data_IF_529971134384
#
_entry.id   IF_529971134384
#
_cell.length_a   1.000
_cell.length_b   1.000
_cell.length_c   1.000
_cell.angle_alpha   90.00
_cell.angle_beta   90.00
_cell.angle_gamma   90.00
#
_symmetry.space_group_name_H-M   'P 1'
#
loop_
_entity.id
_entity.type
_entity.pdbx_description
1 polymer ?
#
# COMPACT_ATOMS: atom_id res chain seq x y z
N UNK A 1 10.60 17.47 -22.29
CA UNK A 1 9.92 16.57 -21.14
C UNK A 1 8.95 16.86 -20.60
N UNK A 2 7.83 16.77 -20.99
CA UNK A 2 6.89 16.58 -20.56
C UNK A 2 6.37 15.83 -19.74
N UNK A 3 6.35 16.51 -18.14
CA UNK A 3 6.19 16.32 -16.86
C UNK A 3 4.34 15.40 -16.91
N UNK A 4 4.02 13.99 -17.37
CA UNK A 4 3.17 13.98 -17.38
C UNK A 4 2.20 14.43 -15.95
N UNK A 5 1.40 15.25 -15.87
CA UNK A 5 0.81 15.63 -15.27
C UNK A 5 -0.55 14.78 -14.59
N UNK A 6 -0.75 13.16 -14.32
CA UNK A 6 -1.21 12.64 -13.71
C UNK A 6 -2.34 13.01 -12.81
N UNK A 7 -3.28 13.18 -13.10
CA UNK A 7 -3.92 13.48 -11.44
C UNK A 7 -3.67 11.75 -10.74
N UNK A 8 -3.28 12.07 -9.37
CA UNK A 8 -3.51 11.34 -8.60
C UNK A 8 -4.59 11.07 -8.23
N UNK A 9 -5.31 9.30 -8.76
CA UNK A 9 -6.68 8.64 -8.74
C UNK A 9 -6.85 8.68 -6.84
N UNK A 10 -7.64 10.33 -6.48
CA UNK A 10 -7.97 10.35 -4.98
C UNK A 10 -8.58 9.33 -4.27
N UNK A 11 -8.45 8.23 -3.79
CA UNK A 11 -9.20 7.15 -2.75
C UNK A 11 -11.28 7.20 -3.25
N UNK A 12 -10.85 6.72 -3.58
CA UNK A 12 -12.27 5.33 -3.90
C UNK A 12 -12.36 4.52 -2.71
N UNK A 13 -11.55 4.33 -1.73
CA UNK A 13 -11.99 3.78 -0.41
C UNK A 13 -12.31 4.23 0.54
N UNK A 14 -12.74 3.90 1.41
CA UNK A 14 -12.56 4.40 3.66
C UNK A 14 -11.70 3.59 3.66
N UNK A 15 -10.49 4.42 3.35
CA UNK A 15 -9.16 4.11 3.85
C UNK A 15 -8.82 4.82 5.81
N UNK A 16 -8.63 3.30 6.22
CA UNK A 16 -8.78 4.00 7.88
C UNK A 16 -7.34 3.71 8.71
N UNK A 17 -6.01 3.69 7.78
CA UNK A 17 -4.78 4.18 8.52
C UNK A 17 -4.87 5.49 8.73
N UNK A 18 -3.78 5.54 10.18
CA UNK A 18 -3.71 7.12 10.98
C UNK A 18 -2.68 8.12 9.75
N UNK A 19 -2.36 7.47 9.06
CA UNK A 19 -1.53 8.41 7.99
C UNK A 19 -2.14 8.29 6.29
N UNK A 20 -3.38 7.53 6.26
CA UNK A 20 -3.90 7.57 5.15
C UNK A 20 -3.68 8.57 4.21
N UNK A 21 -4.13 9.67 4.84
CA UNK A 21 -3.89 11.04 4.54
C UNK A 21 -2.62 11.35 3.12
N UNK A 22 -1.53 11.05 3.73
CA UNK A 22 -0.11 10.87 3.38
C UNK A 22 -0.28 10.19 2.16
N UNK A 23 -1.07 8.94 2.03
CA UNK A 23 -0.53 7.81 1.07
C UNK A 23 -1.46 8.22 -0.01
N UNK A 24 -0.60 8.45 -1.28
CA UNK A 24 -1.84 8.16 -2.85
C UNK A 24 -1.15 7.49 -3.72
N UNK A 25 -1.73 7.18 -4.03
CA UNK A 25 -1.53 5.37 -5.44
C UNK A 25 -2.12 5.68 -6.58
N UNK A 26 -1.29 5.71 -7.86
CA UNK A 26 -1.85 5.91 -8.93
C UNK A 26 -1.40 4.20 -9.29
N UNK A 27 -2.31 3.70 -10.14
CA UNK A 27 -2.15 2.33 -11.21
C UNK A 27 -1.94 3.11 -12.60
N UNK A 28 -1.00 2.10 -13.40
CA UNK A 28 -0.30 2.45 -14.08
C UNK A 28 -1.31 1.19 -15.30
N UNK A 29 -0.94 1.59 -16.43
CA UNK A 29 -1.88 0.78 -17.81
C UNK A 29 -2.06 -0.62 -17.42
N UNK A 30 -0.61 -0.76 -17.36
CA UNK A 30 0.19 -2.31 -16.42
C UNK A 30 -0.47 -3.40 -15.55
N UNK A 31 -1.46 -2.48 -14.16
CA UNK A 31 -1.52 -2.93 -13.41
C UNK A 31 -0.52 -2.54 -12.17
N UNK A 32 0.51 -2.10 -11.89
CA UNK A 32 1.39 -1.51 -11.50
C UNK A 32 1.17 -0.32 -10.68
N UNK A 33 1.36 -0.55 -9.10
CA UNK A 33 1.26 0.96 -8.36
C UNK A 33 2.26 1.71 -8.45
N UNK A 34 2.20 2.62 -8.59
CA UNK A 34 3.00 3.89 -8.40
C UNK A 34 2.07 4.76 -6.76
N UNK A 35 3.58 4.38 -5.55
CA UNK A 35 2.81 4.47 -4.45
C UNK A 35 3.31 6.12 -4.18
N UNK A 36 3.07 7.15 -3.84
CA UNK A 36 3.17 8.56 -3.50
C UNK A 36 3.17 8.53 -1.94
N UNK A 37 3.84 8.78 -1.29
CA UNK A 37 3.97 9.44 0.15
C UNK A 37 4.29 11.10 0.32
N UNK A 38 3.82 12.14 1.23
CA UNK A 38 3.85 12.91 1.16
C UNK A 38 3.90 13.55 -0.32
N UNK A 39 3.61 13.07 -1.20
CA UNK A 39 3.40 13.75 -3.39
C UNK A 39 4.56 13.40 -3.43
N UNK A 40 5.57 12.42 -2.78
CA UNK A 40 6.52 11.96 -3.25
C UNK A 40 6.49 10.58 -3.36
N UNK A 41 7.10 10.21 -4.84
CA UNK A 41 7.06 8.54 -5.30
C UNK A 41 7.87 8.09 -4.22
N UNK A 42 7.89 7.09 -3.56
CA UNK A 42 8.37 6.55 -2.71
C UNK A 42 8.06 5.09 -3.02
N UNK A 43 7.31 4.37 -3.52
CA UNK A 43 7.32 2.95 -3.83
C UNK A 43 6.71 2.44 -4.98
N UNK A 44 6.96 1.65 -5.88
CA UNK A 44 6.27 1.05 -6.81
C UNK A 44 6.18 -0.64 -6.72
N UNK A 45 4.92 -0.38 -6.30
CA UNK A 45 4.25 -2.19 -6.81
C UNK A 45 3.78 -2.66 -7.63
N UNK A 46 4.64 -3.33 -7.72
CA UNK A 46 4.16 -4.35 -9.21
C UNK A 46 3.93 -5.79 -9.03
N UNK A 47 3.35 -6.67 -10.19
CA UNK A 47 2.28 -7.63 -9.80
C UNK A 47 3.28 -8.54 -10.58
N UNK A 48 3.33 -9.90 -10.19
CA UNK A 48 4.09 -10.91 -10.60
C UNK A 48 3.21 -11.71 -11.23
N UNK A 49 2.69 -11.69 -12.95
CA UNK A 49 1.50 -12.66 -13.60
C UNK A 49 1.92 -13.90 -13.50
N UNK A 50 2.80 -14.28 -12.20
CA UNK A 50 3.31 -16.43 -12.56
C UNK A 50 2.10 -16.62 -11.27
N UNK A 51 1.99 -17.87 -11.32
CA UNK A 51 1.28 -18.39 -10.27
C UNK A 51 2.54 -19.50 -9.37
N UNK A 52 2.04 -19.03 -7.94
CA UNK A 52 1.05 -18.18 -7.18
C UNK A 52 1.75 -16.34 -7.58
N UNK A 53 0.76 -15.99 -7.61
CA UNK A 53 0.26 -14.24 -7.52
C UNK A 53 1.68 -14.07 -6.19
N UNK A 54 2.40 -13.16 -7.01
CA UNK A 54 2.76 -12.16 -5.98
C UNK A 54 3.03 -10.78 -5.95
N UNK A 55 3.03 -10.09 -5.16
CA UNK A 55 3.37 -8.44 -5.00
C UNK A 55 4.31 -8.37 -4.35
N UNK A 56 4.96 -7.05 -5.25
CA UNK A 56 6.66 -6.73 -5.44
C UNK A 56 6.06 -5.32 -4.67
N UNK A 57 6.91 -5.09 -3.38
CA UNK A 57 6.90 -3.67 -3.30
C UNK A 57 8.36 -2.99 -3.06
N UNK A 58 8.40 -1.99 -4.53
CA UNK A 58 10.08 -1.86 -4.34
C UNK A 58 10.20 -0.59 -4.06
N UNK A 59 11.24 -0.04 -2.67
CA UNK A 59 11.01 1.33 -2.86
C UNK A 59 11.71 2.06 -3.84
N UNK A 60 11.73 3.25 -3.88
CA UNK A 60 12.01 4.06 -5.07
C UNK A 60 13.09 5.59 -4.43
N UNK A 61 14.14 6.01 -4.97
CA UNK A 61 15.01 6.76 -4.23
C UNK A 61 15.68 7.64 -4.94
N UNK A 62 15.38 8.69 -5.34
CA UNK A 62 15.35 9.84 -6.70
C UNK A 62 14.87 9.32 -7.92
N UNK A 63 14.01 8.88 -8.24
CA UNK A 63 13.23 8.18 -8.91
C UNK A 63 13.73 6.76 -9.63
N UNK A 64 14.30 6.39 -9.12
CA UNK A 64 15.10 4.78 -9.16
C UNK A 64 14.79 4.03 -8.36
N UNK A 65 14.05 2.72 -8.89
CA UNK A 65 13.78 1.68 -7.67
C UNK A 65 14.82 1.12 -7.16
N UNK A 66 14.91 0.59 -6.13
CA UNK A 66 16.15 0.17 -5.19
C UNK A 66 15.99 -1.31 -5.07
N UNK A 67 17.15 -1.96 -4.46
CA UNK A 67 16.47 -3.24 -4.20
C UNK A 67 17.20 -3.33 -2.60
N UNK A 68 16.83 -3.82 -1.53
CA UNK A 68 15.25 -4.86 -1.88
C UNK A 68 14.38 -4.74 -2.58
N UNK A 69 13.46 -5.55 -2.72
CA UNK A 69 11.88 -5.21 -2.86
C UNK A 69 11.32 -6.34 -1.18
N UNK A 70 10.00 -5.96 -1.29
CA UNK A 70 9.44 -6.91 -0.75
C UNK A 70 8.46 -7.91 -0.99
N UNK A 71 8.66 -8.88 -1.41
CA UNK A 71 7.91 -9.82 -1.85
C UNK A 71 6.38 -9.92 -0.50
N UNK A 72 5.07 -9.72 -1.12
CA UNK A 72 3.95 -10.09 -0.18
C UNK A 72 3.07 -10.95 -1.54
N UNK A 73 2.60 -12.39 -0.77
CA UNK A 73 1.60 -13.22 -0.74
C UNK A 73 0.35 -12.73 -0.68
N UNK A 74 -0.02 -11.26 -0.71
CA UNK A 74 -1.00 -10.76 -0.62
C UNK A 74 -1.91 -10.09 -1.69
N UNK A 75 -3.41 -9.69 -1.25
CA UNK A 75 -3.73 -8.53 -2.06
C UNK A 75 -3.06 -6.91 -2.29
N UNK A 76 -2.66 -6.22 -2.97
CA UNK A 76 -2.36 -5.10 -3.29
C UNK A 76 -2.97 -4.19 -2.58
N UNK A 77 -4.24 -4.14 -1.66
CA UNK A 77 -5.05 -3.65 -1.15
C UNK A 77 -4.80 -3.62 0.51
N UNK A 78 -4.16 -4.87 0.88
CA UNK A 78 -4.25 -5.52 2.15
C UNK A 78 -2.25 -4.28 2.53
N UNK A 79 -1.13 -4.47 1.03
CA UNK A 79 -0.15 -3.79 1.85
C UNK A 79 -0.49 -2.37 1.45
N UNK A 80 -1.18 -2.03 0.25
CA UNK A 80 -1.62 0.23 0.38
C UNK A 80 -2.08 0.12 1.94
N UNK A 81 -2.91 -0.46 2.86
CA UNK A 81 -3.33 -0.33 3.92
C UNK A 81 -2.48 -0.40 5.05
N UNK A 82 -1.45 -1.44 4.92
CA UNK A 82 -0.10 -1.75 5.37
C UNK A 82 1.01 -0.39 5.58
N UNK A 83 1.16 0.56 4.72
CA UNK A 83 1.16 1.51 3.67
C UNK A 83 0.97 2.70 4.57
N UNK A 84 -0.48 2.81 4.58
CA UNK A 84 -1.25 3.95 5.19
C UNK A 84 -1.35 3.76 6.84
N UNK A 85 -0.83 2.81 7.20
CA UNK A 85 -0.11 2.74 9.00
C UNK A 85 0.58 2.69 8.95
N UNK A 86 1.85 3.60 8.14
CA UNK A 86 3.06 3.68 8.15
C UNK A 86 4.02 2.72 7.99
N UNK A 87 3.49 1.54 7.86
CA UNK A 87 4.71 0.37 7.42
C UNK A 87 5.50 0.66 6.69
N UNK A 88 6.59 0.28 6.59
CA UNK A 88 7.85 0.23 5.38
C UNK A 88 8.23 1.68 4.79
N UNK A 89 7.87 2.38 6.15
CA UNK A 89 8.13 4.04 5.53
C UNK A 89 8.19 4.81 6.77
N UNK A 90 7.72 4.49 7.82
CA UNK A 90 8.19 4.94 8.76
C UNK A 90 8.87 4.55 10.42
N UNK A 91 9.31 5.20 10.62
CA UNK A 91 10.34 4.25 12.06
C UNK A 91 9.27 3.41 12.82
N UNK A 92 9.73 2.05 13.26
CA UNK A 92 9.08 1.40 13.83
C UNK A 92 8.01 1.56 15.37
N UNK A 93 8.60 2.99 15.76
CA UNK A 93 8.00 3.21 16.58
C UNK A 93 6.66 4.53 16.48
N UNK A 94 6.97 4.57 15.20
CA UNK A 94 6.20 5.36 14.70
C UNK A 94 4.79 4.90 13.84
N UNK A 95 4.53 3.61 13.66
CA UNK A 95 4.00 2.79 12.20
C UNK A 95 2.79 2.63 13.74
N UNK A 96 1.85 2.47 13.01
CA UNK A 96 0.16 2.44 13.75
C UNK A 96 0.19 0.59 13.87
N UNK A 97 0.71 0.41 14.75
CA UNK A 97 0.40 -0.97 15.19
C UNK A 97 -1.23 -1.11 15.45
N UNK A 98 -1.85 -1.95 14.56
CA UNK A 98 -3.23 -2.64 15.42
C UNK A 98 -2.79 -3.73 16.28
N UNK A 99 -2.94 -3.08 17.81
CA UNK A 99 -3.09 -3.99 18.39
C UNK A 99 -4.79 -4.66 18.68
N UNK A 100 -4.87 -5.56 17.70
CA UNK A 100 -5.91 -6.73 18.16
C UNK A 100 -7.40 -6.37 17.68
N UNK A 101 -8.13 -5.99 16.13
CA UNK A 101 -9.39 -6.22 16.07
C UNK A 101 -9.40 -7.62 15.07
N UNK A 102 -8.90 -8.71 15.28
CA UNK A 102 -9.57 -9.96 14.23
C UNK A 102 -9.70 -11.34 15.16
N UNK A 103 -9.69 -10.87 16.51
CA UNK A 103 -10.65 -11.81 17.16
C UNK A 103 -11.99 -11.25 17.99
N UNK A 104 -13.09 -10.33 16.92
CA UNK A 104 -14.30 -10.29 17.69
C UNK A 104 -14.95 -10.50 16.74
N UNK A 105 -15.28 -10.96 15.11
CA UNK A 105 -16.07 -10.65 14.57
C UNK A 105 -16.84 -12.08 13.86
N UNK A 106 -16.44 -13.29 14.72
CA UNK A 106 -16.81 -14.25 14.26
C UNK A 106 -17.48 -15.02 15.76
N UNK A 107 -18.37 -14.02 16.90
CA UNK A 107 -19.40 -14.83 17.63
C UNK A 107 -20.17 -13.82 18.06
N UNK A 108 -21.37 -13.65 17.58
CA UNK A 108 -22.54 -13.37 17.75
C UNK A 108 -23.46 -12.83 16.60
N UNK A 109 -23.58 -13.83 15.96
CA UNK A 109 -25.57 -13.72 15.34
C UNK A 109 -25.83 -15.45 15.49
N UNK A 110 -27.20 -15.11 16.24
CA UNK A 110 -28.06 -16.04 15.97
C UNK A 110 -28.64 -17.25 17.18
N UNK A 111 -28.90 -16.23 18.50
CA UNK A 111 -30.99 -16.79 18.45
C UNK A 111 -31.27 -17.99 18.18
N UNK A 112 -31.49 -18.58 19.51
CA UNK A 112 -32.54 -19.45 20.22
C UNK A 112 -32.57 -19.72 21.47
#
# INVERSE_FOLDING_TARGET
>A
MPVSTRKPVIRSRASSGKYADRVCYEHDATGNYDILIDGELRFRLERENQFPEFWYLYPVVNGARTDPSIAFEIQQWDIISQLERGEHWLPADQVEREEGVAIHAVRRFRWA
#
